data_IF_413626395696
#
_entry.id   IF_413626395696
#
_cell.length_a   1.000
_cell.length_b   1.000
_cell.length_c   1.000
_cell.angle_alpha   90.00
_cell.angle_beta   90.00
_cell.angle_gamma   90.00
#
_symmetry.space_group_name_H-M   'P 1'
#
loop_
_entity.id
_entity.type
_entity.pdbx_description
1 polymer ?
#
# COMPACT_ATOMS: atom_id res chain seq x y z
N UNK A 1 7.63 9.40 1.00
CA UNK A 1 7.57 10.82 1.27
C UNK A 1 8.68 11.23 -0.14
N UNK A 2 9.93 10.64 -0.23
CA UNK A 2 10.74 10.90 -1.94
C UNK A 2 10.04 10.91 -3.07
N UNK A 3 9.00 10.31 -3.36
CA UNK A 3 7.90 10.02 -4.65
C UNK A 3 7.53 11.78 -5.15
N UNK A 4 7.01 12.25 -4.04
CA UNK A 4 6.13 13.36 -4.05
C UNK A 4 6.92 14.94 -4.41
N UNK A 5 8.15 14.59 -3.63
CA UNK A 5 9.36 15.78 -3.90
C UNK A 5 9.81 15.70 -5.12
N UNK A 6 10.01 14.82 -5.51
CA UNK A 6 11.05 14.53 -6.74
C UNK A 6 9.88 14.69 -7.74
N UNK A 7 8.48 14.99 -8.63
CA UNK A 7 7.72 14.98 -9.55
C UNK A 7 7.11 16.65 -9.34
N UNK A 8 7.22 16.97 -7.90
CA UNK A 8 6.78 18.25 -7.78
C UNK A 8 8.06 19.30 -8.17
N UNK A 9 9.13 19.15 -7.96
CA UNK A 9 10.41 20.02 -8.58
C UNK A 9 10.85 19.67 -10.12
N UNK A 10 10.28 19.08 -10.97
CA UNK A 10 10.45 18.87 -11.99
C UNK A 10 8.91 19.53 -12.88
N UNK A 11 7.59 19.38 -12.35
CA UNK A 11 6.65 20.18 -12.94
C UNK A 11 7.03 21.72 -12.80
N UNK A 12 7.83 22.28 -11.98
CA UNK A 12 8.42 23.18 -11.33
C UNK A 12 9.17 23.76 -12.24
N UNK A 13 9.94 23.16 -12.63
CA UNK A 13 11.51 23.21 -13.60
C UNK A 13 10.80 23.35 -15.16
N UNK A 14 9.76 22.68 -15.65
CA UNK A 14 9.09 23.05 -16.82
C UNK A 14 7.94 23.86 -16.59
N UNK A 15 7.45 24.22 -15.80
CA UNK A 15 6.52 25.89 -16.09
C UNK A 15 7.40 27.14 -15.68
N UNK A 16 8.82 26.64 -14.75
CA UNK A 16 9.51 27.52 -15.27
C UNK A 16 10.19 28.03 -17.05
N UNK A 17 10.56 26.97 -17.51
CA UNK A 17 10.97 26.86 -18.78
C UNK A 17 9.60 27.33 -19.62
N UNK A 18 8.64 27.02 -20.00
CA UNK A 18 7.00 27.87 -21.09
C UNK A 18 7.24 29.19 -20.32
N UNK A 19 6.99 29.27 -19.11
CA UNK A 19 6.92 30.80 -18.41
C UNK A 19 7.78 31.66 -19.27
N UNK A 20 8.72 31.20 -18.95
CA UNK A 20 10.24 32.03 -19.66
C UNK A 20 10.40 32.62 -21.25
N UNK A 21 9.95 31.22 -21.61
CA UNK A 21 9.90 31.22 -23.09
C UNK A 21 8.63 32.03 -23.50
N UNK A 22 7.11 32.01 -23.13
CA UNK A 22 6.20 32.77 -23.06
C UNK A 22 6.58 34.39 -22.79
N UNK A 23 6.88 34.82 -22.12
CA UNK A 23 7.28 36.02 -21.74
C UNK A 23 8.18 36.81 -22.33
N UNK A 24 9.58 36.20 -22.93
CA UNK A 24 9.96 36.12 -24.07
C UNK A 24 9.69 36.70 -25.59
N UNK A 25 8.68 35.77 -25.73
CA UNK A 25 8.06 35.50 -27.34
C UNK A 25 7.46 36.43 -27.74
N UNK A 26 6.69 36.84 -27.66
CA UNK A 26 5.86 38.41 -27.51
C UNK A 26 6.84 39.49 -27.96
N UNK A 27 7.92 39.68 -27.32
CA UNK A 27 8.74 40.81 -27.21
C UNK A 27 9.54 40.52 -28.62
N UNK A 28 10.15 38.89 -28.77
CA UNK A 28 11.09 38.59 -29.91
C UNK A 28 10.20 38.82 -31.22
N UNK A 29 8.78 38.36 -31.24
CA UNK A 29 8.23 38.21 -32.33
C UNK A 29 7.49 40.08 -32.57
N UNK A 30 7.44 41.09 -31.56
CA UNK A 30 7.00 42.03 -32.45
C UNK A 30 8.45 42.55 -32.82
N UNK A 31 9.84 42.70 -32.13
CA UNK A 31 11.07 42.61 -33.16
C UNK A 31 11.46 42.08 -34.52
N UNK A 32 10.70 40.94 -34.81
CA UNK A 32 10.93 40.08 -35.83
C UNK A 32 9.93 41.06 -36.55
N UNK A 33 8.81 41.09 -36.69
CA UNK A 33 7.74 41.92 -37.71
C UNK A 33 8.35 42.93 -38.04
N UNK A 34 8.95 44.40 -36.96
CA UNK A 34 9.40 45.42 -37.66
C UNK A 34 11.02 45.43 -38.52
N UNK A 35 11.40 44.07 -37.70
CA UNK A 35 12.62 44.46 -38.37
C UNK A 35 12.76 43.62 -39.80
N UNK A 36 11.77 42.58 -39.49
CA UNK A 36 11.33 41.98 -41.32
C UNK A 36 11.11 43.26 -42.60
N UNK A 37 10.00 44.10 -41.94
CA UNK A 37 9.80 45.06 -42.82
C UNK A 37 10.62 46.23 -43.47
N UNK A 38 11.84 46.09 -42.57
CA UNK A 38 12.93 47.38 -42.00
C UNK A 38 13.63 46.81 -43.20
N UNK A 39 14.17 45.51 -43.00
CA UNK A 39 14.92 44.51 -43.67
C UNK A 39 14.47 44.88 -45.44
N UNK A 40 13.24 44.17 -45.66
CA UNK A 40 12.56 44.34 -47.15
C UNK A 40 12.68 44.99 -47.11
N UNK A 41 12.31 46.63 -46.76
CA UNK A 41 11.54 47.89 -47.65
C UNK A 41 13.38 49.14 -47.66
N UNK A 42 14.46 48.15 -46.90
CA UNK A 42 15.73 49.41 -47.41
C UNK A 42 17.37 47.73 -47.24
N UNK A 43 16.91 46.84 -48.01
CA UNK A 43 18.08 45.59 -47.87
C UNK A 43 19.22 46.09 -48.05
N UNK A 44 19.29 47.16 -48.45
CA UNK A 44 21.15 47.66 -48.72
C UNK A 44 21.41 48.46 -47.53
N UNK A 45 20.31 48.05 -46.14
CA UNK A 45 20.91 48.66 -45.22
C UNK A 45 21.57 47.60 -44.14
N UNK A 46 22.89 47.10 -43.98
CA UNK A 46 23.72 45.99 -42.78
C UNK A 46 23.25 46.33 -41.89
N UNK A 47 22.53 47.04 -40.85
CA UNK A 47 22.37 47.08 -39.56
C UNK A 47 20.77 46.52 -39.40
N UNK A 48 19.99 46.74 -40.46
CA UNK A 48 18.85 46.08 -40.66
C UNK A 48 18.41 44.32 -41.06
N UNK A 49 19.59 44.20 -41.75
CA UNK A 49 19.79 42.41 -42.16
C UNK A 49 20.14 42.00 -40.83
N UNK A 50 21.18 42.67 -40.05
CA UNK A 50 21.79 41.83 -39.04
C UNK A 50 20.48 41.98 -37.67
N UNK A 51 19.87 43.19 -37.71
CA UNK A 51 18.49 43.24 -36.60
C UNK A 51 18.01 41.41 -36.93
N UNK A 52 17.36 41.71 -38.29
CA UNK A 52 16.14 40.55 -38.71
C UNK A 52 17.08 39.28 -38.48
N UNK A 53 17.98 39.15 -38.82
CA UNK A 53 18.74 38.04 -39.07
C UNK A 53 18.61 37.77 -37.38
N UNK A 54 19.00 38.42 -36.62
CA UNK A 54 18.75 38.56 -34.97
C UNK A 54 17.80 38.06 -34.42
N UNK A 55 16.22 38.58 -34.26
CA UNK A 55 14.92 38.54 -34.08
C UNK A 55 14.84 37.02 -34.77
N UNK A 56 15.24 36.90 -35.72
CA UNK A 56 14.69 35.48 -36.13
C UNK A 56 15.10 34.16 -35.81
N UNK A 57 16.99 34.61 -35.45
CA UNK A 57 17.35 33.68 -34.73
C UNK A 57 16.88 33.39 -32.97
N UNK A 58 16.38 34.78 -32.96
CA UNK A 58 15.77 34.43 -31.35
C UNK A 58 14.27 33.41 -31.48
N UNK A 59 13.61 33.74 -32.38
CA UNK A 59 12.49 32.69 -32.43
C UNK A 59 12.39 31.49 -32.95
N UNK A 60 13.28 31.40 -33.72
CA UNK A 60 13.99 30.09 -34.02
C UNK A 60 14.24 29.41 -32.53
N UNK A 61 15.13 29.89 -31.79
CA UNK A 61 15.91 29.49 -30.97
C UNK A 61 14.47 28.87 -29.50
N UNK A 62 13.69 30.13 -29.07
CA UNK A 62 12.56 29.74 -28.36
C UNK A 62 11.75 28.62 -28.91
N UNK A 63 11.30 28.75 -30.73
CA UNK A 63 10.72 27.32 -30.95
C UNK A 63 11.34 25.81 -30.98
N UNK A 64 12.93 26.06 -31.00
CA UNK A 64 13.69 24.56 -30.08
C UNK A 64 13.54 24.03 -28.80
N UNK A 65 13.55 25.26 -27.90
CA UNK A 65 13.69 24.92 -26.69
C UNK A 65 12.26 24.81 -25.75
N UNK A 66 11.15 24.99 -26.59
CA UNK A 66 9.86 24.84 -26.41
C UNK A 66 9.22 23.52 -26.31
N UNK A 67 9.73 22.78 -28.20
CA UNK A 67 10.31 21.37 -28.25
C UNK A 67 10.93 20.31 -27.35
N UNK A 68 11.99 20.86 -27.02
CA UNK A 68 12.94 20.14 -26.15
C UNK A 68 12.33 19.90 -24.99
N UNK A 69 11.63 20.97 -24.70
CA UNK A 69 10.72 21.10 -23.51
C UNK A 69 9.29 20.20 -22.97
N UNK A 70 8.85 20.14 -24.28
CA UNK A 70 7.96 19.33 -24.75
C UNK A 70 8.26 17.63 -24.89
N UNK A 71 9.68 17.32 -25.23
CA UNK A 71 9.66 16.22 -25.18
C UNK A 71 10.53 15.61 -24.39
N UNK A 72 11.02 16.26 -22.99
CA UNK A 72 10.96 16.34 -21.93
C UNK A 72 9.88 15.48 -20.88
N UNK A 73 9.29 16.72 -21.15
CA UNK A 73 7.84 16.22 -20.46
C UNK A 73 7.12 15.17 -20.82
N UNK A 74 6.84 15.21 -22.25
CA UNK A 74 6.64 13.62 -22.73
C UNK A 74 7.36 12.61 -21.93
N UNK A 75 8.65 12.30 -22.06
CA UNK A 75 9.39 11.46 -21.21
C UNK A 75 9.35 11.27 -19.73
N UNK A 76 9.17 12.36 -18.76
CA UNK A 76 8.63 12.32 -17.78
C UNK A 76 6.99 11.28 -17.39
N UNK A 77 6.45 11.53 -18.41
CA UNK A 77 5.27 11.04 -18.31
C UNK A 77 4.50 10.04 -18.63
N UNK A 78 5.96 9.57 -19.51
CA UNK A 78 5.99 8.01 -19.65
C UNK A 78 7.08 7.31 -18.20
N UNK A 79 7.99 7.85 -18.08
CA UNK A 79 8.43 7.12 -17.30
C UNK A 79 7.58 6.76 -15.97
N UNK A 80 6.92 8.21 -15.13
CA UNK A 80 5.70 8.09 -14.20
C UNK A 80 4.88 7.26 -14.38
N UNK A 81 4.03 6.71 -15.70
CA UNK A 81 3.28 5.81 -16.19
C UNK A 81 3.67 4.68 -16.10
N UNK A 82 5.14 4.11 -16.12
CA UNK A 82 6.01 2.78 -15.83
C UNK A 82 6.15 2.77 -14.24
N UNK A 83 6.31 4.13 -13.31
CA UNK A 83 6.61 3.76 -12.22
C UNK A 83 5.46 3.32 -11.50
N UNK A 84 4.09 3.49 -11.85
CA UNK A 84 2.87 3.38 -11.54
C UNK A 84 2.58 2.05 -11.89
N UNK A 85 2.71 1.66 -12.79
CA UNK A 85 2.49 -0.19 -13.25
C UNK A 85 3.30 -0.95 -12.26
N UNK A 86 4.86 -0.12 -11.78
CA UNK A 86 5.63 -1.16 -10.84
C UNK A 86 4.79 -0.98 -9.68
N UNK A 87 4.10 -0.19 -9.13
CA UNK A 87 3.57 0.13 -8.02
C UNK A 87 2.40 -0.89 -7.89
N UNK A 88 1.61 -0.53 -8.92
CA UNK A 88 0.06 -1.40 -9.25
C UNK A 88 0.73 -2.93 -8.98
N UNK A 89 1.24 -3.29 -9.33
CA UNK A 89 2.11 -4.83 -9.42
C UNK A 89 2.35 -5.13 -7.77
N UNK A 90 3.09 -4.15 -7.00
CA UNK A 90 4.13 -4.29 -5.97
C UNK A 90 2.88 -4.54 -4.82
N UNK A 91 1.59 -4.09 -5.37
CA UNK A 91 0.22 -3.73 -4.34
C UNK A 91 -0.15 -4.37 -4.36
N UNK A 92 -0.61 -4.81 -5.34
CA UNK A 92 -1.31 -6.60 -6.32
C UNK A 92 -1.10 -7.36 -5.47
N UNK A 93 0.58 -7.99 -5.53
CA UNK A 93 1.08 -8.91 -4.78
C UNK A 93 0.98 -8.48 -3.16
N UNK A 94 1.27 -7.45 -2.78
CA UNK A 94 0.88 -7.80 -1.14
C UNK A 94 -0.78 -7.34 -0.63
N UNK A 95 -1.75 -7.55 -1.69
CA UNK A 95 -2.80 -7.64 -1.55
C UNK A 95 -3.12 -9.02 -1.20
N UNK A 96 -2.67 -9.88 -2.12
CA UNK A 96 -2.41 -11.11 -2.11
C UNK A 96 -1.93 -11.59 -0.86
N UNK A 97 -1.03 -11.26 -0.59
CA UNK A 97 0.08 -12.36 0.51
C UNK A 97 -0.89 -11.95 1.63
N UNK A 98 -1.20 -10.24 1.92
CA UNK A 98 -2.15 -9.89 3.57
C UNK A 98 -3.63 -11.23 2.79
N UNK A 99 -3.81 -11.17 1.89
CA UNK A 99 -5.21 -12.01 2.14
C UNK A 99 -5.14 -13.26 2.71
N UNK A 100 -3.76 -14.19 2.08
CA UNK A 100 -3.26 -15.55 2.67
C UNK A 100 -3.23 -15.21 4.00
N UNK A 101 -2.36 -14.01 4.78
CA UNK A 101 -2.01 -14.32 5.52
C UNK A 101 -3.58 -14.41 6.68
N UNK A 102 -4.24 -13.23 6.41
CA UNK A 102 -5.72 -13.37 7.23
C UNK A 102 -6.38 -14.57 6.62
N UNK A 103 -6.36 -15.50 6.25
CA UNK A 103 -7.20 -17.12 6.03
C UNK A 103 -6.16 -17.61 7.54
N UNK A 104 -5.11 -17.48 7.46
CA UNK A 104 -4.04 -18.02 8.62
C UNK A 104 -4.03 -17.83 9.67
N UNK A 105 -4.32 -16.38 9.55
CA UNK A 105 -5.20 -16.20 11.17
C UNK A 105 -6.54 -16.62 11.78
N UNK A 106 -7.37 -16.20 10.69
CA UNK A 106 -8.76 -16.92 10.70
C UNK A 106 -8.67 -18.38 11.17
N UNK A 107 -7.57 -19.45 10.72
CA UNK A 107 -7.69 -20.94 11.21
C UNK A 107 -7.17 -20.62 12.27
N UNK A 108 -5.88 -20.12 12.90
CA UNK A 108 -5.48 -20.12 13.70
C UNK A 108 -6.60 -19.39 15.01
N UNK A 109 -7.20 -18.52 14.73
CA UNK A 109 -8.36 -18.21 15.97
C UNK A 109 -9.19 -19.63 15.91
N UNK A 110 -9.40 -20.18 15.27
CA UNK A 110 -10.45 -21.34 14.62
C UNK A 110 -9.99 -22.98 15.55
N UNK A 111 -9.00 -23.28 15.07
CA UNK A 111 -8.15 -23.73 15.99
C UNK A 111 -8.08 -23.72 17.73
N UNK A 112 -7.44 -22.12 18.00
CA UNK A 112 -7.94 -22.18 19.18
C UNK A 112 -9.24 -22.45 19.82
N UNK A 113 -10.15 -21.86 19.77
CA UNK A 113 -11.37 -21.68 20.20
C UNK A 113 -11.94 -23.42 19.95
N UNK A 114 -11.48 -24.08 19.04
CA UNK A 114 -11.94 -25.69 19.43
C UNK A 114 -10.96 -26.19 20.32
N UNK A 115 -9.88 -25.76 20.09
CA UNK A 115 -8.62 -26.45 21.51
C UNK A 115 -9.35 -25.72 22.81
N UNK A 116 -9.72 -24.74 23.28
CA UNK A 116 -10.48 -24.48 24.08
C UNK A 116 -11.83 -25.28 25.08
N UNK A 117 -12.65 -25.00 24.29
CA UNK A 117 -13.62 -26.50 24.04
C UNK A 117 -12.56 -27.36 24.81
N UNK A 118 -12.59 -28.21 24.00
CA UNK A 118 -11.47 -29.52 24.21
C UNK A 118 -10.88 -29.66 25.70
N UNK A 119 -10.48 -28.73 26.11
CA UNK A 119 -9.41 -28.77 27.11
C UNK A 119 -11.27 -28.44 28.32
N UNK A 120 -11.91 -27.77 28.25
CA UNK A 120 -12.86 -27.63 29.37
C UNK A 120 -13.47 -28.33 29.23
N UNK A 121 -14.17 -29.57 28.07
CA UNK A 121 -14.78 -31.08 28.09
C UNK A 121 -13.95 -31.58 28.70
N UNK A 122 -12.50 -31.94 28.36
CA UNK A 122 -12.19 -32.93 29.12
C UNK A 122 -11.54 -32.70 30.83
N UNK A 123 -11.62 -31.24 31.37
CA UNK A 123 -11.06 -31.33 32.90
C UNK A 123 -13.05 -31.89 33.51
N UNK A 124 -14.28 -31.21 32.95
CA UNK A 124 -15.39 -31.32 33.22
C UNK A 124 -15.70 -33.19 32.98
N UNK A 125 -15.09 -33.82 32.27
CA UNK A 125 -15.20 -35.40 32.35
C UNK A 125 -14.40 -35.64 33.41
N UNK A 126 -13.58 -35.32 33.26
CA UNK A 126 -12.42 -36.01 34.44
C UNK A 126 -12.87 -35.32 35.97
N UNK A 127 -13.66 -34.44 36.38
CA UNK A 127 -14.06 -33.91 37.60
C UNK A 127 -15.63 -35.14 37.81
N UNK A 128 -16.00 -35.18 36.54
CA UNK A 128 -17.48 -35.85 36.53
C UNK A 128 -16.66 -37.69 37.27
N UNK A 129 -15.89 -38.46 36.42
CA UNK A 129 -14.71 -39.40 37.32
C UNK A 129 -14.16 -39.57 38.08
N UNK A 130 -13.95 -38.63 38.62
CA UNK A 130 -13.52 -38.11 40.01
C UNK A 130 -14.45 -38.63 40.97
N UNK A 131 -15.95 -38.04 40.65
CA UNK A 131 -16.86 -37.94 41.84
C UNK A 131 -17.01 -39.45 41.64
N UNK A 132 -17.62 -40.10 40.60
CA UNK A 132 -17.81 -41.47 40.44
C UNK A 132 -17.44 -42.64 41.16
N UNK A 133 -15.84 -42.07 41.49
CA UNK A 133 -15.26 -43.07 41.84
C UNK A 133 -14.93 -42.74 43.86
N UNK A 134 -15.43 -41.30 43.97
CA UNK A 134 -15.62 -41.27 45.42
C UNK A 134 -17.15 -41.66 45.88
N UNK A 135 -17.87 -41.86 44.79
CA UNK A 135 -19.26 -42.44 45.17
C UNK A 135 -19.31 -43.77 45.03
N UNK A 136 -18.27 -44.28 44.40
CA UNK A 136 -18.03 -45.86 44.27
C UNK A 136 -17.12 -46.53 45.95
N UNK A 137 -16.15 -45.99 45.86
CA UNK A 137 -15.51 -46.02 47.46
C UNK A 137 -16.68 -45.86 48.50
N UNK A 138 -17.54 -44.64 48.49
CA UNK A 138 -18.46 -44.48 49.26
C UNK A 138 -19.53 -46.15 49.53
N UNK A 139 -20.10 -46.41 47.98
CA UNK A 139 -20.93 -47.12 48.47
C UNK A 139 -20.30 -48.10 48.73
N UNK A 140 -18.87 -49.00 48.24
CA UNK A 140 -18.77 -49.83 49.10
C UNK A 140 -18.30 -50.02 50.66
N UNK A 141 -17.95 -48.90 51.51
CA UNK A 141 -17.93 -48.71 52.82
C UNK A 141 -19.39 -48.95 53.19
N UNK A 142 -20.28 -48.89 52.65
CA UNK A 142 -21.37 -48.15 53.53
C UNK A 142 -22.42 -49.58 53.50
N UNK A 143 -22.35 -50.33 52.25
CA UNK A 143 -22.36 -51.78 52.09
C UNK A 143 -21.51 -52.61 52.88
N UNK A 144 -20.58 -52.56 52.94
CA UNK A 144 -19.81 -53.21 54.12
C UNK A 144 -19.86 -52.93 55.42
N UNK A 145 -20.22 -51.62 56.03
CA UNK A 145 -21.33 -51.80 57.17
C UNK A 145 -22.62 -52.48 57.47
N UNK A 146 -23.25 -52.41 56.08
CA UNK A 146 -24.55 -52.94 56.38
C UNK A 146 -24.24 -54.28 56.67
N UNK A 147 -23.36 -55.07 55.62
CA UNK A 147 -23.02 -56.51 55.72
C UNK A 147 -22.36 -56.89 57.35
N UNK A 148 -21.88 -56.05 57.69
CA UNK A 148 -20.71 -56.37 58.99
C UNK A 148 -21.80 -55.70 60.31
N UNK A 149 -23.10 -55.60 60.19
CA UNK A 149 -23.95 -54.88 60.90
C UNK A 149 -25.01 -56.48 60.85
N UNK A 150 -25.72 -57.04 59.78
CA UNK A 150 -26.19 -58.08 59.33
C UNK A 150 -25.41 -59.19 60.46
N UNK A 151 -24.43 -59.51 60.21
CA UNK A 151 -23.78 -60.84 60.59
C UNK A 151 -23.58 -60.98 62.02
N UNK A 152 -22.86 -59.58 62.56
CA UNK A 152 -22.91 -59.18 64.08
C UNK A 152 -24.14 -59.68 64.70
N UNK A 153 -24.92 -59.33 64.32
CA UNK A 153 -26.64 -59.27 64.61
C UNK A 153 -27.01 -60.70 65.03
N UNK A 154 -26.68 -61.58 63.85
CA UNK A 154 -26.82 -62.87 63.64
C UNK A 154 -26.70 -63.92 64.80
N UNK A 155 -24.88 -63.61 64.99
CA UNK A 155 -24.10 -64.32 65.83
C UNK A 155 -24.36 -64.04 67.40
N UNK A 156 -25.17 -62.76 67.78
CA UNK A 156 -26.37 -62.72 68.93
C UNK A 156 -27.22 -63.88 69.35
N UNK A 157 -27.77 -63.92 68.16
CA UNK A 157 -29.44 -65.14 68.47
C UNK A 157 -28.82 -66.53 68.11
N UNK A 158 -27.34 -66.64 67.79
CA UNK A 158 -27.03 -67.80 68.16
C UNK A 158 -26.19 -68.29 69.39
N UNK A 159 -26.13 -67.31 70.65
CA UNK A 159 -26.20 -67.52 71.89
C UNK A 159 -26.92 -67.49 72.82
#
# INVERSE_FOLDING_TARGET
MQFNEGISNKSQQFEEKINNIEKQFFSALDDFKKYYVYYNKNPEVNEFQNYYANSKGQLQTMSKDLFVTTNDINKNIELLGNEMKIVDIELRNEKKINGEMMKIYGNLQGTKNGSEILIDDSKEEYNKQYYYNYELIGGIIIVGILLGTIFSKQQQQNK
#
